data_IF_470596519004
#
_entry.id   IF_470596519004
#
_cell.length_a   1.000
_cell.length_b   1.000
_cell.length_c   1.000
_cell.angle_alpha   90.00
_cell.angle_beta   90.00
_cell.angle_gamma   90.00
#
_symmetry.space_group_name_H-M   'P 1'
#
loop_
_entity.id
_entity.type
_entity.pdbx_description
1 polymer ?
#
# COMPACT_ATOMS: atom_id res chain seq x y z
N UNK A 1 18.12 7.90 -17.16
CA UNK A 1 16.79 7.87 -17.04
C UNK A 1 16.50 7.76 -15.86
N UNK A 2 15.71 8.50 -15.19
CA UNK A 2 14.95 7.98 -13.88
C UNK A 2 14.34 6.84 -13.65
N UNK A 3 14.39 6.00 -12.84
CA UNK A 3 13.16 5.19 -13.35
C UNK A 3 12.06 5.20 -11.92
N UNK A 4 10.39 5.47 -12.18
CA UNK A 4 9.90 5.40 -11.68
C UNK A 4 9.41 3.81 -11.00
N UNK A 5 9.81 3.94 -9.33
CA UNK A 5 8.90 2.57 -8.97
C UNK A 5 7.96 2.78 -8.40
N UNK A 6 6.86 1.82 -8.60
CA UNK A 6 5.67 2.07 -7.97
C UNK A 6 5.65 1.24 -6.47
N UNK A 7 4.49 1.96 -5.82
CA UNK A 7 4.30 1.28 -4.59
C UNK A 7 4.41 -0.17 -3.83
N UNK A 8 4.72 -0.94 -3.55
CA UNK A 8 4.57 -2.46 -3.77
C UNK A 8 3.70 -2.50 -2.00
N UNK A 9 3.77 -1.63 -0.77
CA UNK A 9 2.64 -1.70 0.09
C UNK A 9 2.11 -0.21 0.39
N UNK A 10 0.78 -0.22 0.70
CA UNK A 10 0.11 0.90 1.04
C UNK A 10 -0.66 0.78 2.45
N UNK A 11 -0.80 1.54 3.11
CA UNK A 11 -1.72 2.01 4.39
C UNK A 11 -2.94 2.96 4.43
N UNK A 12 -3.99 2.49 4.50
CA UNK A 12 -5.11 3.67 4.85
C UNK A 12 -4.98 4.43 5.90
N UNK A 13 -4.67 5.96 5.82
CA UNK A 13 -4.46 6.97 6.79
C UNK A 13 -5.12 7.09 8.21
N UNK A 14 -6.80 6.81 7.37
CA UNK A 14 -8.01 6.67 8.99
C UNK A 14 -8.47 5.38 9.27
N UNK A 15 -8.43 4.64 8.92
CA UNK A 15 -8.49 3.45 9.47
C UNK A 15 -7.44 2.05 9.68
N UNK A 16 -6.07 2.42 8.95
CA UNK A 16 -4.93 1.22 9.51
C UNK A 16 -4.99 0.04 8.35
N UNK A 17 -5.89 0.01 7.23
CA UNK A 17 -6.06 -1.48 6.62
C UNK A 17 -4.62 -1.07 5.54
N UNK A 18 -4.33 -2.34 5.86
CA UNK A 18 -2.97 -2.86 4.95
C UNK A 18 -3.25 -3.48 3.46
N UNK A 19 -2.55 -2.98 2.37
CA UNK A 19 -2.96 -3.51 1.13
C UNK A 19 -1.14 -3.75 0.74
N UNK A 20 -1.29 -4.98 -0.18
CA UNK A 20 -0.27 -5.08 -0.77
C UNK A 20 0.04 -5.84 -2.23
N UNK A 21 1.15 -4.93 -2.97
CA UNK A 21 0.77 -5.27 -4.36
C UNK A 21 1.25 -7.38 -4.85
N UNK A 22 0.17 -8.02 -5.68
CA UNK A 22 0.29 -9.24 -6.07
C UNK A 22 0.68 -8.72 -7.22
N UNK A 23 1.58 -9.47 -7.31
CA UNK A 23 2.35 -9.39 -9.06
C UNK A 23 1.36 -11.16 -9.61
N UNK A 24 1.27 -11.79 -9.38
CA UNK A 24 0.21 -13.21 -9.91
C UNK A 24 -0.92 -12.50 -10.04
N UNK A 25 -1.77 -11.96 -9.30
CA UNK A 25 -2.80 -11.41 -9.45
C UNK A 25 -3.26 -10.16 -9.99
N UNK A 26 -2.07 -9.51 -10.50
CA UNK A 26 -1.69 -8.32 -11.04
C UNK A 26 -2.70 -6.58 -10.16
N UNK A 27 -2.48 -7.06 -9.01
CA UNK A 27 -3.71 -6.62 -8.37
C UNK A 27 -3.31 -6.41 -6.85
N UNK A 28 -3.64 -5.42 -5.64
CA UNK A 28 -4.26 -5.24 -4.68
C UNK A 28 -4.44 -6.39 -3.95
N UNK A 29 -3.90 -6.84 -2.75
CA UNK A 29 -4.38 -7.54 -1.65
C UNK A 29 -4.60 -7.01 -0.39
N UNK A 30 -5.25 -7.56 0.83
CA UNK A 30 -5.63 -7.49 1.95
C UNK A 30 -3.92 -7.84 2.69
N UNK A 31 -3.12 -7.49 3.65
CA UNK A 31 -1.97 -8.05 3.97
C UNK A 31 -2.56 -8.56 5.02
N UNK A 32 -2.08 -10.25 5.17
CA UNK A 32 -2.06 -11.04 5.78
C UNK A 32 -1.39 -10.96 7.49
N UNK A 33 -1.16 -10.85 8.64
CA UNK A 33 -0.28 -10.52 9.52
C UNK A 33 -0.93 -11.20 10.27
N UNK A 34 0.31 -12.70 10.88
CA UNK A 34 -0.32 -13.80 11.89
C UNK A 34 -1.60 -14.39 11.53
N UNK A 35 -2.01 -14.38 10.05
CA UNK A 35 -3.09 -15.03 9.49
C UNK A 35 -4.34 -14.37 10.32
N UNK A 36 -4.23 -13.35 10.46
CA UNK A 36 -5.13 -12.16 10.90
C UNK A 36 -5.38 -11.18 9.40
N UNK A 37 -6.59 -10.48 8.84
CA UNK A 37 -6.63 -9.69 7.74
C UNK A 37 -6.55 -8.46 7.99
N UNK A 38 -5.68 -7.92 7.74
CA UNK A 38 -5.35 -6.07 8.10
C UNK A 38 -6.45 -5.19 7.49
N UNK A 39 -7.81 -5.49 7.22
CA UNK A 39 -8.63 -5.02 6.42
C UNK A 39 -8.88 -3.71 7.10
N UNK A 40 -9.07 -3.20 7.99
CA UNK A 40 -9.25 -1.89 8.37
C UNK A 40 -10.63 -2.04 8.49
N UNK A 41 -11.43 -0.68 8.79
CA UNK A 41 -12.65 -0.22 8.77
C UNK A 41 -13.83 -1.22 7.67
N UNK A 42 -14.66 -1.53 7.33
CA UNK A 42 -15.72 -1.72 6.13
C UNK A 42 -16.39 -0.67 5.92
N UNK A 43 -16.77 0.33 6.41
CA UNK A 43 -17.41 1.67 6.35
C UNK A 43 -16.37 2.43 6.28
N UNK A 44 -15.48 2.23 6.12
CA UNK A 44 -14.10 3.16 5.57
C UNK A 44 -14.02 3.70 4.11
N UNK A 45 -14.29 5.07 3.94
CA UNK A 45 -13.62 4.97 2.27
C UNK A 45 -12.15 5.37 2.36
N UNK A 46 -11.48 4.63 1.92
CA UNK A 46 -9.97 4.43 2.48
C UNK A 46 -9.37 5.38 1.68
N UNK A 47 -8.91 6.46 2.51
CA UNK A 47 -7.55 7.43 2.26
C UNK A 47 -6.34 6.65 2.46
N UNK A 48 -5.43 6.72 1.06
CA UNK A 48 -3.74 6.39 0.67
C UNK A 48 -3.11 7.86 1.06
N UNK A 49 -2.15 7.66 1.35
CA UNK A 49 -1.10 8.80 1.18
C UNK A 49 -0.72 8.63 -0.53
N UNK A 50 -1.38 9.55 -0.92
CA UNK A 50 -1.14 10.38 -2.14
C UNK A 50 -0.46 11.20 -2.45
N UNK A 51 0.11 12.16 -1.68
CA UNK A 51 0.57 13.15 -1.23
C UNK A 51 1.87 12.88 -0.19
N UNK A 52 2.28 12.19 0.63
CA UNK A 52 3.14 12.33 1.78
C UNK A 52 4.34 12.16 2.45
N UNK A 53 4.39 10.85 2.08
CA UNK A 53 5.79 10.19 2.21
C UNK A 53 6.26 9.08 1.02
N UNK A 54 5.16 8.81 0.38
CA UNK A 54 6.07 7.58 -0.76
C UNK A 54 6.79 8.36 -1.95
N UNK A 55 7.97 7.76 -2.31
CA UNK A 55 8.45 8.91 -3.11
C UNK A 55 9.14 7.70 -4.07
N UNK A 56 8.73 7.68 -5.14
CA UNK A 56 9.08 6.88 -6.51
C UNK A 56 10.34 6.97 -7.20
N UNK A 57 11.04 7.37 -6.68
CA UNK A 57 12.86 7.25 -7.06
C UNK A 57 13.25 6.81 -6.30
N UNK A 58 14.37 5.48 -6.63
CA UNK A 58 15.32 4.89 -5.29
C UNK A 58 16.47 6.03 -5.38
N UNK A 59 16.96 5.95 -3.53
CA UNK A 59 17.54 6.82 -3.21
C UNK A 59 19.15 6.81 -3.49
N UNK A 60 19.48 7.89 -4.25
CA UNK A 60 20.88 7.93 -4.99
C UNK A 60 21.91 7.45 -4.17
N UNK A 61 22.40 6.62 -4.55
CA UNK A 61 23.51 5.97 -3.90
C UNK A 61 24.84 6.74 -3.74
#
# INVERSE_FOLDING_TARGET
MATIVPPSRRECERCGRVDVWDDEQMNWTIHEDDGDKLAGDPQCIHEWDINGSYNPFEPEH
#
